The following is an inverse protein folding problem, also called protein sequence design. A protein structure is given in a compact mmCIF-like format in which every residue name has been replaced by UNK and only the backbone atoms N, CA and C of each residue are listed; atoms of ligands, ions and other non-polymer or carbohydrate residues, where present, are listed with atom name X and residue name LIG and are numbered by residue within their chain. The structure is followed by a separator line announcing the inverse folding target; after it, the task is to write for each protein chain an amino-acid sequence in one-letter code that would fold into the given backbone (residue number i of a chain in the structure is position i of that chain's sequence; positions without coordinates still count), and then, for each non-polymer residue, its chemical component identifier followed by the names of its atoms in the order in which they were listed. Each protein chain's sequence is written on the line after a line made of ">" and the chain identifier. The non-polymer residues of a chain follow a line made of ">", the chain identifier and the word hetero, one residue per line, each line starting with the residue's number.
data_IF_243042624332
#
_entry.id   IF_243042624332
#
_cell.length_a   1.000
_cell.length_b   1.000
_cell.length_c   1.000
_cell.angle_alpha   90.00
_cell.angle_beta   90.00
_cell.angle_gamma   90.00
#
_symmetry.space_group_name_H-M   'P 1'
#
loop_
_entity.id
_entity.type
_entity.pdbx_description
1 polymer ?
#
# COMPACT_ATOMS: atom_id res chain seq x y z
N UNK A 1 21.57 -11.65 -6.58
CA UNK A 1 20.65 -11.11 -5.66
C UNK A 1 20.03 -12.70 -5.01
N UNK A 2 19.94 -13.81 -5.57
CA UNK A 2 20.15 -15.20 -5.06
C UNK A 2 20.24 -15.67 -4.17
N UNK A 3 21.72 -15.20 -4.22
CA UNK A 3 22.62 -15.48 -3.14
C UNK A 3 23.19 -14.83 -2.24
N UNK A 4 21.83 -13.25 -2.10
CA UNK A 4 21.65 -12.80 -1.21
C UNK A 4 19.98 -12.52 -0.21
N UNK A 5 19.22 -13.98 -1.00
CA UNK A 5 18.12 -13.98 -0.18
C UNK A 5 17.12 -13.24 -0.82
N UNK A 6 17.49 -12.20 -1.54
CA UNK A 6 16.51 -11.25 -2.53
C UNK A 6 16.13 -11.99 -3.99
N UNK A 7 15.77 -13.16 -3.79
CA UNK A 7 14.89 -13.65 -4.95
C UNK A 7 14.20 -13.26 -5.56
N UNK A 8 13.23 -12.23 -5.07
CA UNK A 8 11.79 -11.53 -5.35
C UNK A 8 12.60 -10.24 -6.63
N UNK A 9 13.74 -10.04 -6.59
CA UNK A 9 14.28 -9.24 -7.12
C UNK A 9 15.32 -10.06 -8.46
N UNK A 10 15.38 -10.64 -8.57
CA UNK A 10 15.74 -11.51 -9.98
C UNK A 10 15.55 -10.53 -11.18
N UNK A 11 16.35 -10.62 -11.61
CA UNK A 11 15.97 -9.68 -13.08
C UNK A 11 15.74 -11.00 -14.04
N UNK A 12 15.60 -11.95 -14.09
CA UNK A 12 15.28 -12.87 -15.45
C UNK A 12 13.90 -13.47 -14.27
N UNK A 13 13.05 -12.94 -13.60
CA UNK A 13 11.68 -13.14 -13.03
C UNK A 13 10.57 -13.66 -14.25
N UNK A 14 10.14 -14.49 -14.09
CA UNK A 14 9.10 -15.26 -15.04
C UNK A 14 7.86 -15.47 -14.30
N UNK A 15 7.11 -14.19 -14.25
CA UNK A 15 5.44 -14.24 -13.53
C UNK A 15 4.90 -14.93 -14.03
N UNK A 16 3.95 -16.06 -13.00
CA UNK A 16 2.95 -17.02 -13.48
C UNK A 16 2.11 -16.17 -13.95
N UNK A 17 1.07 -16.41 -15.12
CA UNK A 17 -0.13 -15.38 -15.35
C UNK A 17 0.39 -14.23 -16.08
N UNK A 18 1.65 -13.93 -16.45
CA UNK A 18 1.98 -12.27 -16.82
C UNK A 18 3.14 -13.10 -18.12
N UNK A 19 3.99 -13.85 -18.07
CA UNK A 19 5.05 -14.12 -18.91
C UNK A 19 5.12 -15.79 -19.22
N UNK A 20 4.66 -16.40 -18.09
CA UNK A 20 3.79 -17.53 -18.84
C UNK A 20 2.72 -17.92 -18.50
N UNK A 21 1.88 -19.51 -19.05
CA UNK A 21 0.75 -19.70 -18.35
C UNK A 21 0.06 -19.88 -17.17
N UNK A 22 -0.56 -19.04 -16.62
CA UNK A 22 -1.49 -18.74 -15.18
C UNK A 22 -2.08 -20.19 -14.71
N UNK A 23 -2.88 -19.66 -13.20
CA UNK A 23 -3.34 -20.65 -12.62
C UNK A 23 -4.93 -21.21 -13.11
N UNK A 24 -5.55 -20.56 -14.67
CA UNK A 24 -6.36 -20.81 -15.10
C UNK A 24 -6.34 -22.08 -16.03
N UNK A 25 -6.59 -23.30 -14.82
CA UNK A 25 -6.07 -24.44 -15.68
C UNK A 25 -6.54 -25.60 -14.47
N UNK A 26 -6.26 -26.50 -15.00
CA UNK A 26 -6.20 -27.93 -13.81
C UNK A 26 -5.04 -27.99 -13.15
N UNK A 27 -3.90 -27.88 -13.73
CA UNK A 27 -2.52 -28.15 -13.72
C UNK A 27 -2.21 -26.86 -13.78
N UNK A 28 -1.15 -26.56 -12.33
CA UNK A 28 0.06 -25.87 -12.92
C UNK A 28 0.88 -26.29 -11.89
N UNK A 29 2.59 -26.21 -13.03
CA UNK A 29 3.99 -26.46 -12.86
C UNK A 29 4.32 -25.19 -12.09
N UNK A 30 4.98 -25.19 -10.96
CA UNK A 30 5.90 -24.29 -10.08
C UNK A 30 7.19 -24.83 -9.55
N UNK A 31 7.80 -24.28 -9.60
CA UNK A 31 8.76 -24.64 -8.40
C UNK A 31 8.31 -24.79 -6.79
N UNK A 32 8.73 -25.68 -6.51
CA UNK A 32 8.54 -26.43 -5.13
C UNK A 32 8.56 -25.20 -4.20
N UNK A 33 9.97 -24.46 -4.22
CA UNK A 33 10.48 -23.37 -3.02
C UNK A 33 9.42 -22.32 -3.47
N UNK A 34 8.46 -22.16 -3.96
CA UNK A 34 7.44 -21.22 -4.36
C UNK A 34 5.77 -21.67 -4.08
N UNK A 35 6.05 -22.79 -3.25
CA UNK A 35 4.90 -23.22 -2.72
C UNK A 35 4.80 -23.55 -1.31
N UNK A 36 3.70 -22.85 -1.06
CA UNK A 36 3.43 -22.48 0.81
C UNK A 36 2.10 -23.74 0.96
N UNK A 37 2.21 -24.48 1.84
CA UNK A 37 1.19 -25.17 2.41
C UNK A 37 0.57 -24.57 3.82
N UNK A 38 -0.70 -23.89 3.50
CA UNK A 38 -1.89 -23.23 4.84
C UNK A 38 -1.69 -24.32 5.42
N UNK A 39 -2.44 -24.35 6.59
CA UNK A 39 -3.33 -25.29 7.38
C UNK A 39 -4.47 -25.56 6.86
N UNK A 40 -4.80 -26.73 6.78
CA UNK A 40 -6.06 -27.49 6.22
C UNK A 40 -7.25 -26.71 6.69
N UNK A 41 -7.64 -26.09 8.08
CA UNK A 41 -8.69 -25.11 8.08
C UNK A 41 -8.89 -23.83 8.07
N UNK A 42 -7.83 -23.31 7.05
CA UNK A 42 -7.94 -22.26 6.32
C UNK A 42 -8.76 -22.35 5.46
N UNK A 43 -9.88 -20.85 5.68
CA UNK A 43 -10.80 -21.20 4.49
C UNK A 43 -10.07 -20.83 3.30
N UNK A 44 -10.45 -21.30 1.82
CA UNK A 44 -10.30 -20.81 0.66
C UNK A 44 -10.49 -19.21 0.05
N UNK A 45 -11.55 -18.87 0.93
CA UNK A 45 -11.61 -17.35 0.92
C UNK A 45 -10.07 -16.48 1.74
N UNK A 46 -9.76 -16.55 2.45
CA UNK A 46 -8.56 -16.19 3.41
C UNK A 46 -7.92 -16.63 2.54
N UNK A 47 -7.39 -17.83 1.68
CA UNK A 47 -6.13 -17.91 0.72
C UNK A 47 -6.20 -17.10 -0.35
N UNK A 48 -7.66 -16.88 -0.74
CA UNK A 48 -6.99 -15.75 -2.05
C UNK A 48 -6.75 -14.61 -1.88
N UNK A 49 -6.99 -14.18 -0.99
CA UNK A 49 -6.51 -12.92 -0.28
C UNK A 49 -4.83 -13.18 0.11
N UNK A 50 -4.33 -14.09 -0.03
CA UNK A 50 -2.54 -14.08 0.70
C UNK A 50 -2.08 -13.26 -0.45
N UNK A 51 -1.78 -13.16 -1.61
CA UNK A 51 -0.98 -12.52 -2.59
C UNK A 51 -1.39 -11.21 -2.42
N UNK A 52 -2.53 -11.01 -2.33
CA UNK A 52 -2.50 -8.75 -2.43
C UNK A 52 -2.48 -8.84 -0.65
N UNK A 53 -2.45 -9.69 0.59
CA UNK A 53 -2.44 -9.13 1.86
C UNK A 53 -0.76 -9.30 2.03
N UNK A 54 0.01 -10.21 1.07
CA UNK A 54 1.64 -10.21 0.90
C UNK A 54 2.25 -9.09 0.71
N UNK A 55 1.68 -8.18 -0.54
CA UNK A 55 1.73 -7.09 -1.14
C UNK A 55 1.89 -5.82 -0.38
N UNK A 56 0.73 -5.94 0.86
CA UNK A 56 0.06 -5.36 2.11
C UNK A 56 1.12 -5.08 2.85
N UNK A 57 1.82 -5.94 3.26
CA UNK A 57 2.57 -6.50 4.02
C UNK A 57 3.94 -6.04 3.81
N UNK A 58 4.60 -6.16 2.96
CA UNK A 58 5.44 -5.97 2.24
C UNK A 58 5.99 -4.50 2.09
N UNK A 59 5.00 -4.10 1.74
CA UNK A 59 4.66 -2.38 1.11
C UNK A 59 4.58 -1.42 2.83
N UNK A 60 3.48 -1.99 3.32
CA UNK A 60 3.77 -1.57 4.42
C UNK A 60 4.80 -1.48 5.62
N UNK A 61 5.82 -2.42 5.49
CA UNK A 61 6.88 -3.02 6.28
C UNK A 61 7.86 -2.49 5.93
N UNK A 62 8.38 -2.14 4.44
CA UNK A 62 9.51 -1.65 4.39
C UNK A 62 10.16 -0.04 4.65
N UNK A 63 9.22 0.02 5.91
CA UNK A 63 9.71 1.26 6.28
C UNK A 63 9.03 0.73 7.70
N UNK A 64 10.38 1.44 9.11
CA UNK A 64 9.73 1.48 10.62
C UNK A 64 7.99 2.37 10.28
N UNK A 65 7.47 1.58 11.23
CA UNK A 65 6.36 2.52 11.20
C UNK A 65 5.87 3.47 12.71
N UNK A 66 6.60 2.90 13.53
CA UNK A 66 6.09 2.82 15.72
C UNK A 66 6.22 4.10 15.72
N UNK A 67 5.43 4.66 15.57
CA UNK A 67 5.14 6.45 16.07
C UNK A 67 4.92 7.50 14.84
N UNK A 68 5.15 6.80 13.47
CA UNK A 68 5.02 7.55 12.37
C UNK A 68 3.70 8.04 12.00
N UNK A 69 4.25 8.60 11.33
CA UNK A 69 2.26 9.72 10.66
C UNK A 69 2.65 8.63 9.37
N UNK A 70 0.98 8.34 8.68
CA UNK A 70 1.32 7.59 7.66
C UNK A 70 0.06 7.47 6.66
N UNK A 71 0.13 8.50 5.81
CA UNK A 71 -0.38 8.33 4.44
C UNK A 71 -0.50 7.57 3.48
N UNK A 72 -1.88 6.95 3.63
CA UNK A 72 -2.22 6.16 2.33
C UNK A 72 -3.30 6.72 1.39
N UNK A 73 -2.67 6.26 -0.29
CA UNK A 73 -3.87 7.07 -1.39
C UNK A 73 -4.16 5.77 -2.07
N UNK A 74 -5.74 5.44 -2.14
CA UNK A 74 -6.70 4.27 -2.59
C UNK A 74 -6.66 3.29 -1.31
N UNK A 75 -8.24 3.54 -1.34
CA UNK A 75 -9.11 2.42 0.13
C UNK A 75 -9.16 1.39 -0.66
N UNK A 76 -8.49 0.75 -1.82
CA UNK A 76 -8.76 -0.64 -2.45
C UNK A 76 -8.70 -1.62 -0.95
N UNK A 77 -8.67 -3.01 -2.00
CA UNK A 77 -8.03 -4.18 -1.11
C UNK A 77 -6.86 -4.13 -0.39
N UNK A 78 -5.82 -3.65 -1.19
CA UNK A 78 -4.55 -3.85 -0.53
C UNK A 78 -4.11 -2.27 0.39
N UNK A 79 -4.94 -1.18 -0.23
CA UNK A 79 -4.75 0.02 0.66
C UNK A 79 -5.20 -0.26 2.24
N UNK A 80 -6.36 -0.76 2.08
CA UNK A 80 -7.37 -1.33 3.49
C UNK A 80 -6.23 -2.45 4.21
N UNK A 81 -5.54 -3.56 3.85
CA UNK A 81 -5.18 -4.08 4.45
C UNK A 81 -3.83 -3.90 4.96
N UNK A 82 -3.16 -2.48 4.24
CA UNK A 82 -1.59 -1.80 4.36
C UNK A 82 -1.77 -1.11 5.82
N UNK A 83 -3.59 -0.32 6.10
CA UNK A 83 -3.69 0.51 6.83
C UNK A 83 -3.86 -0.42 8.11
N UNK A 84 -4.57 -1.47 7.78
CA UNK A 84 -3.93 -2.59 9.00
C UNK A 84 -3.11 -3.54 9.83
N UNK A 85 -1.79 -3.05 8.88
CA UNK A 85 -0.82 -3.54 8.79
C UNK A 85 -0.28 -2.42 9.79
N UNK A 86 0.29 -1.49 9.14
CA UNK A 86 0.51 -0.19 9.75
C UNK A 86 -0.05 0.20 11.33
N UNK A 87 -1.30 0.28 11.74
CA UNK A 87 -1.75 0.13 12.54
C UNK A 87 -1.53 -1.03 13.42
N UNK A 88 -1.16 -2.04 13.26
CA UNK A 88 -0.54 -3.23 14.08
C UNK A 88 0.70 -2.92 14.53
N UNK A 89 1.36 -2.54 13.18
CA UNK A 89 2.83 -1.99 13.64
C UNK A 89 3.14 -0.95 14.63
N UNK A 90 2.33 -0.12 14.85
CA UNK A 90 2.31 1.19 15.89
C UNK A 90 2.83 2.00 15.17
N UNK A 91 1.65 2.68 13.89
CA UNK A 91 1.76 3.69 13.53
C UNK A 91 1.08 4.64 14.31
N UNK A 92 1.30 6.08 14.27
CA UNK A 92 0.73 7.21 15.68
C UNK A 92 -0.56 7.17 15.01
N UNK A 93 -0.76 8.14 13.33
CA UNK A 93 -2.11 8.24 12.67
C UNK A 93 -1.80 7.39 11.41
N UNK A 94 -3.14 7.37 11.05
CA UNK A 94 -3.00 6.94 9.56
C UNK A 94 -4.27 7.27 8.76
N UNK A 95 -4.00 8.30 7.45
CA UNK A 95 -4.79 8.87 7.22
C UNK A 95 -4.81 8.00 6.13
N UNK A 96 -6.14 7.33 5.40
CA UNK A 96 -6.53 7.20 3.90
C UNK A 96 -7.12 7.33 3.07
N UNK A 97 -7.41 7.84 1.99
CA UNK A 97 -7.96 8.59 1.00
C UNK A 97 -8.38 7.56 -0.06
N UNK A 98 -9.66 7.97 -0.70
CA UNK A 98 -9.74 7.42 -1.80
C UNK A 98 -11.00 8.30 -2.50
N UNK A 99 -11.46 8.32 -3.21
CA UNK A 99 -12.78 8.66 -4.20
C UNK A 99 -14.27 8.10 -4.08
N UNK A 100 -13.54 6.67 -3.06
CA UNK A 100 -15.14 5.97 -3.50
C UNK A 100 -15.32 5.72 -1.82
N UNK A 101 -16.30 6.68 -1.48
CA UNK A 101 -17.32 6.74 -0.02
C UNK A 101 -17.16 5.33 0.71
N UNK A 102 -17.70 4.44 -0.44
CA UNK A 102 -17.93 2.80 0.06
C UNK A 102 -17.11 2.31 1.13
N UNK A 103 -15.55 2.51 0.15
CA UNK A 103 -14.39 1.95 0.49
C UNK A 103 -14.02 2.68 2.07
N UNK A 104 -14.25 3.70 2.14
CA UNK A 104 -13.90 4.28 2.95
C UNK A 104 -14.38 4.46 4.37
N UNK A 105 -15.96 4.10 4.15
CA UNK A 105 -16.72 3.56 5.25
C UNK A 105 -16.76 2.05 5.66
N UNK A 106 -15.77 1.64 4.66
CA UNK A 106 -15.54 0.16 4.85
C UNK A 106 -14.35 -0.18 5.55
N UNK A 107 -13.36 0.52 5.63
CA UNK A 107 -12.30 0.70 6.09
C UNK A 107 -12.18 1.68 7.73
N UNK A 108 -12.96 2.69 7.67
CA UNK A 108 -13.86 2.94 9.27
C UNK A 108 -14.07 2.04 10.09
N UNK A 109 -15.36 1.26 9.45
CA UNK A 109 -15.79 0.37 9.97
C UNK A 109 -14.72 -1.17 10.59
N UNK A 110 -13.81 -1.32 9.88
CA UNK A 110 -12.68 -2.43 10.23
C UNK A 110 -11.82 -1.77 11.08
N UNK A 111 -10.94 -0.81 11.06
CA UNK A 111 -10.09 0.67 11.36
C UNK A 111 -10.55 1.47 12.32
N UNK A 112 -11.43 1.65 13.20
CA UNK A 112 -12.13 2.77 13.60
C UNK A 112 -11.21 4.11 14.10
N UNK A 113 -10.10 3.87 14.54
CA UNK A 113 -9.13 5.22 14.14
C UNK A 113 -8.62 5.58 13.08
N UNK A 114 -8.39 5.02 11.94
CA UNK A 114 -8.42 5.20 10.76
C UNK A 114 -8.81 6.64 10.37
N UNK A 115 -8.60 7.83 9.95
CA UNK A 115 -8.96 8.68 9.47
C UNK A 115 -9.02 8.72 7.86
N UNK A 116 -10.37 9.22 7.47
CA UNK A 116 -10.72 8.55 6.04
C UNK A 116 -10.97 10.18 5.41
N UNK A 117 -10.41 10.12 4.50
CA UNK A 117 -10.53 11.48 3.56
C UNK A 117 -11.41 11.27 2.41
N UNK A 118 -12.58 11.35 1.54
CA UNK A 118 -13.08 11.64 0.30
C UNK A 118 -12.22 12.63 -0.35
N UNK A 119 -11.20 12.29 -1.24
CA UNK A 119 -10.73 13.90 -2.02
C UNK A 119 -11.69 13.73 -3.31
N UNK A 120 -12.77 13.61 -4.11
CA UNK A 120 -13.56 13.76 -4.51
C UNK A 120 -14.56 15.25 -3.95
N UNK A 121 -14.30 14.99 -2.60
CA UNK A 121 -15.28 15.82 -2.06
C UNK A 121 -14.83 17.04 -1.09
N UNK A 122 -13.77 16.75 -0.72
CA UNK A 122 -12.57 17.58 0.05
C UNK A 122 -10.95 17.24 0.29
N UNK A 123 -10.18 17.69 1.19
CA UNK A 123 -8.93 17.18 0.72
C UNK A 123 -8.25 16.98 2.19
N UNK A 124 -7.12 16.75 2.32
CA UNK A 124 -6.25 17.08 3.40
C UNK A 124 -6.06 18.42 3.90
N UNK A 125 -6.86 18.54 4.52
CA UNK A 125 -6.35 20.35 4.87
C UNK A 125 -5.18 20.27 6.38
N UNK A 126 -5.07 21.77 6.22
CA UNK A 126 -3.84 22.06 6.87
C UNK A 126 -4.47 21.87 8.35
N UNK A 127 -5.64 22.21 8.55
CA UNK A 127 -6.25 21.94 10.12
C UNK A 127 -6.54 20.40 10.00
N UNK A 128 -6.79 19.96 9.27
CA UNK A 128 -7.07 18.49 9.68
C UNK A 128 -5.47 17.76 10.06
N UNK A 129 -4.39 17.98 9.44
CA UNK A 129 -3.26 17.75 9.84
C UNK A 129 -2.80 18.22 11.26
N UNK A 130 -2.91 19.72 11.84
CA UNK A 130 -3.00 20.44 13.08
C UNK A 130 -3.34 19.42 14.05
N UNK A 131 -4.75 19.20 14.03
CA UNK A 131 -6.01 18.47 14.82
C UNK A 131 -5.11 17.08 14.92
N UNK A 132 -4.30 16.45 14.10
CA UNK A 132 -3.76 15.12 14.29
C UNK A 132 -2.53 15.26 15.07
N UNK A 133 -1.94 16.71 15.35
CA UNK A 133 -0.72 17.02 15.84
C UNK A 133 0.49 16.43 14.30
N UNK A 134 0.04 16.64 13.26
CA UNK A 134 0.87 16.42 12.45
C UNK A 134 1.33 17.88 11.84
N UNK A 135 2.29 18.31 11.92
CA UNK A 135 2.47 20.02 11.50
C UNK A 135 3.81 20.34 10.29
N UNK A 136 4.59 19.12 10.23
CA UNK A 136 5.59 19.41 9.39
C UNK A 136 5.03 18.43 7.70
N UNK A 137 4.26 17.35 7.81
CA UNK A 137 4.37 16.52 6.65
C UNK A 137 4.09 15.50 7.16
N UNK A 138 3.46 14.19 6.64
CA UNK A 138 3.62 12.60 6.77
C UNK A 138 4.46 12.06 6.79
N UNK A 139 5.14 11.21 7.62
CA UNK A 139 6.49 10.34 7.62
C UNK A 139 6.43 9.49 6.66
N UNK A 140 5.42 8.81 6.58
CA UNK A 140 5.40 7.48 5.54
C UNK A 140 4.38 7.66 4.50
N UNK A 141 4.54 7.27 2.99
CA UNK A 141 3.78 7.34 2.45
C UNK A 141 3.26 6.07 1.50
N UNK A 142 2.09 5.62 1.85
CA UNK A 142 1.65 4.22 0.82
C UNK A 142 1.25 4.69 -0.13
N UNK A 143 1.62 4.47 -1.61
CA UNK A 143 1.18 5.06 -2.95
C UNK A 143 0.11 3.47 -3.17
N UNK A 144 -1.12 3.70 -3.11
CA UNK A 144 -2.27 2.18 -3.62
C UNK A 144 -3.04 2.58 -4.47
N UNK A 145 -3.20 3.70 -5.23
CA UNK A 145 -4.49 4.13 -6.20
C UNK A 145 -3.80 4.13 -7.21
N UNK A 146 -2.56 4.28 -7.78
CA UNK A 146 -2.15 4.22 -9.33
C UNK A 146 -2.35 5.68 -9.92
N UNK A 147 -2.71 6.59 -9.13
CA UNK A 147 -3.47 8.20 -9.65
C UNK A 147 -2.22 8.81 -9.57
N UNK A 148 -1.80 9.63 -10.75
CA UNK A 148 -0.62 10.30 -10.64
C UNK A 148 -0.46 11.90 -10.09
N UNK A 149 -2.27 12.36 -9.96
CA UNK A 149 -2.95 13.33 -9.40
C UNK A 149 -2.92 12.87 -7.76
N UNK A 150 -3.28 11.56 -7.13
CA UNK A 150 -2.65 11.11 -6.14
C UNK A 150 -1.82 11.12 -5.14
N UNK A 151 -0.64 10.61 -6.07
CA UNK A 151 0.52 10.76 -5.88
C UNK A 151 1.36 11.73 -5.68
N UNK A 152 0.74 13.07 -6.51
CA UNK A 152 0.96 14.44 -6.64
C UNK A 152 0.78 15.49 -4.94
N UNK A 153 -0.65 15.01 -4.86
CA UNK A 153 -1.41 15.49 -3.30
C UNK A 153 -0.32 14.62 -2.43
N UNK A 154 0.22 13.42 -2.04
CA UNK A 154 0.79 13.00 -1.30
C UNK A 154 2.16 13.46 -1.13
N UNK A 155 2.93 14.25 -2.51
CA UNK A 155 4.45 14.42 -2.63
C UNK A 155 3.73 15.96 -1.65
N UNK A 156 3.21 16.49 -2.15
CA UNK A 156 3.00 17.49 -1.18
C UNK A 156 2.59 17.83 0.30
N UNK A 157 2.23 16.10 0.91
CA UNK A 157 1.79 16.65 2.28
C UNK A 157 2.84 15.92 3.13
N UNK A 158 3.99 15.21 2.40
CA UNK A 158 5.13 14.49 2.91
C UNK A 158 6.24 15.76 3.84
N UNK A 159 6.74 15.00 4.84
CA UNK A 159 7.63 15.67 5.54
C UNK A 159 9.40 15.75 4.69
N UNK A 160 10.01 16.51 4.90
CA UNK A 160 11.19 16.81 4.31
C UNK A 160 11.83 15.76 4.71
N UNK A 161 12.74 14.34 3.95
CA UNK A 161 13.26 13.04 4.38
C UNK A 161 11.77 11.87 4.65
N UNK A 162 10.77 12.51 3.94
CA UNK A 162 9.58 11.38 3.94
C UNK A 162 10.00 10.06 3.36
N UNK A 163 8.84 9.09 3.82
CA UNK A 163 9.49 7.70 2.62
C UNK A 163 8.21 7.49 1.96
N UNK A 164 8.54 7.18 1.12
CA UNK A 164 7.05 6.88 0.13
C UNK A 164 7.31 5.27 -0.31
N UNK A 165 6.31 4.24 -0.32
CA UNK A 165 6.64 3.13 -1.05
C UNK A 165 5.41 3.41 -2.20
N UNK A 166 5.37 2.97 -3.22
CA UNK A 166 4.70 2.69 -4.63
C UNK A 166 4.76 1.28 -4.66
N UNK A 167 3.60 1.23 -4.72
CA UNK A 167 3.06 -0.11 -5.54
C UNK A 167 1.61 -0.61 -6.22
N UNK A 168 0.90 0.67 -6.11
CA UNK A 168 0.37 0.58 -7.20
C UNK A 168 1.19 1.26 -9.05
N UNK A 169 0.75 0.82 -9.94
CA UNK A 169 1.19 0.73 -11.42
C UNK A 169 0.52 2.42 -11.71
N UNK A 170 1.75 2.95 -12.24
CA UNK A 170 1.20 4.25 -12.62
C UNK A 170 0.91 4.12 -14.07
N UNK A 171 0.05 5.17 -14.78
CA UNK A 171 -0.26 4.96 -16.22
C UNK A 171 1.03 5.36 -16.97
N UNK A 172 1.63 4.92 -17.99
CA UNK A 172 3.26 4.97 -18.73
C UNK A 172 2.41 6.90 -19.45
N UNK A 173 4.01 7.01 -19.02
CA UNK A 173 4.44 9.16 -19.16
C UNK A 173 3.78 9.67 -18.40
N UNK A 174 3.23 8.80 -16.80
CA UNK A 174 2.84 9.72 -15.50
C UNK A 174 4.23 10.35 -15.51
N UNK A 175 4.07 12.02 -15.17
CA UNK A 175 4.88 12.89 -14.77
C UNK A 175 5.14 13.12 -13.64
N UNK A 176 6.14 13.30 -12.80
CA UNK A 176 6.68 13.14 -11.47
C UNK A 176 6.91 14.83 -11.06
N UNK A 177 6.42 15.16 -10.30
CA UNK A 177 7.03 16.55 -9.83
C UNK A 177 8.16 16.95 -9.00
N UNK A 178 9.40 16.43 -9.78
CA UNK A 178 10.53 16.11 -8.88
C UNK A 178 10.70 17.52 -7.86
N UNK A 179 10.50 18.87 -7.86
CA UNK A 179 10.95 19.43 -6.89
C UNK A 179 10.26 18.96 -5.58
N UNK A 180 9.22 18.63 -5.97
CA UNK A 180 8.29 17.78 -4.57
C UNK A 180 9.59 16.54 -3.38
N UNK A 181 10.50 16.23 -4.15
CA UNK A 181 11.38 15.03 -4.46
C UNK A 181 12.52 15.22 -3.95
N UNK A 182 12.84 16.20 -4.27
CA UNK A 182 14.38 16.80 -3.68
C UNK A 182 14.96 17.48 -2.59
N UNK A 183 13.88 18.64 -2.42
CA UNK A 183 13.76 19.45 -1.23
C UNK A 183 12.57 18.81 -0.29
#
# INVERSE_FOLDING_TARGET
>A
NCLAGTIHLCPNTIGVGVNRDGAFAEYLSVPAKNIFKPSREMSTDLLACFDPYGNAVHTALSFNMVGEDVLITGAGPIGMMSAMVASHAGARNIVITDINQYRLDLIKKILPKVITVNVAKDSISKDLMESLGIFEGFDVGLEMSGSPKAFSDMLSKMINGGRIAMLAIMPAGSGIDWDLVVF
#
